data_IF_195655518971
#
_entry.id   IF_195655518971
#
_cell.length_a   1.000
_cell.length_b   1.000
_cell.length_c   1.000
_cell.angle_alpha   90.00
_cell.angle_beta   90.00
_cell.angle_gamma   90.00
#
_symmetry.space_group_name_H-M   'P 1'
#
loop_
_entity.id
_entity.type
_entity.pdbx_description
1 polymer ?
#
# COMPACT_ATOMS: atom_id res chain seq x y z
N UNK A 1 -18.74 -9.12 -4.43
CA UNK A 1 -16.77 -9.36 -4.17
C UNK A 1 -16.73 -10.30 -3.13
N UNK A 2 -15.46 -11.11 -2.51
CA UNK A 2 -15.26 -11.49 -1.36
C UNK A 2 -15.65 -10.49 -0.41
N UNK A 3 -16.03 -10.76 1.26
CA UNK A 3 -15.33 -10.02 2.60
C UNK A 3 -14.17 -9.86 2.77
N UNK A 4 -13.55 -8.94 2.67
CA UNK A 4 -11.91 -9.00 2.93
C UNK A 4 -11.68 -7.07 3.56
N UNK A 5 -12.53 -6.82 4.07
CA UNK A 5 -13.13 -5.30 4.83
C UNK A 5 -12.12 -5.30 5.50
N UNK A 6 -11.79 -5.91 6.26
CA UNK A 6 -10.21 -6.24 7.45
C UNK A 6 -8.65 -5.83 6.31
N UNK A 7 -8.69 -6.74 5.97
CA UNK A 7 -7.55 -6.36 4.77
C UNK A 7 -7.45 -4.95 4.28
N UNK A 8 -8.79 -4.65 3.40
CA UNK A 8 -8.86 -3.40 2.83
C UNK A 8 -8.37 -2.32 4.14
N UNK A 9 -9.28 -2.10 5.39
CA UNK A 9 -8.93 -1.47 6.00
C UNK A 9 -7.32 -1.41 6.70
N UNK A 10 -6.52 -2.49 7.16
CA UNK A 10 -5.27 -2.66 7.61
C UNK A 10 -3.91 -1.78 6.39
N UNK A 11 -4.60 -2.26 4.88
CA UNK A 11 -4.02 -2.15 4.23
C UNK A 11 -3.68 -0.28 3.95
N UNK A 12 -5.18 0.14 4.27
CA UNK A 12 -5.07 1.54 3.76
C UNK A 12 -4.64 2.25 5.17
N UNK A 13 -4.43 1.79 6.11
CA UNK A 13 -4.01 2.35 7.92
C UNK A 13 -2.27 2.19 7.11
N UNK A 14 -1.35 0.86 7.03
CA UNK A 14 -0.97 0.54 6.87
C UNK A 14 0.00 1.88 5.96
N UNK A 15 -0.28 1.82 4.83
CA UNK A 15 0.01 2.71 3.30
C UNK A 15 0.41 4.34 4.11
N UNK A 16 -0.94 4.66 4.86
CA UNK A 16 -0.89 5.76 5.52
C UNK A 16 -0.03 5.90 6.31
N UNK A 17 0.58 4.79 7.54
CA UNK A 17 1.41 5.09 8.39
C UNK A 17 2.68 5.03 8.00
N UNK A 18 2.84 4.31 7.36
CA UNK A 18 4.34 3.63 6.00
C UNK A 18 5.25 5.21 6.03
N UNK A 19 3.89 5.96 4.83
CA UNK A 19 4.69 7.30 5.00
C UNK A 19 5.16 8.59 5.49
N UNK A 20 4.00 8.48 6.91
CA UNK A 20 4.28 8.87 7.73
C UNK A 20 5.20 9.16 8.32
N UNK A 21 5.50 7.63 8.53
CA UNK A 21 7.02 7.42 9.45
C UNK A 21 8.53 8.02 8.55
N UNK A 22 8.39 7.47 7.22
CA UNK A 22 9.59 7.55 6.53
C UNK A 22 9.40 9.17 6.31
N UNK A 23 8.57 9.71 5.93
CA UNK A 23 8.38 12.05 5.78
C UNK A 23 8.82 12.10 7.37
N UNK A 24 8.69 11.25 8.39
CA UNK A 24 8.86 12.24 10.09
C UNK A 24 10.70 11.75 9.56
N UNK A 25 11.12 10.92 8.92
CA UNK A 25 12.34 10.57 9.13
C UNK A 25 12.76 9.49 10.05
N UNK A 26 12.11 8.98 10.90
CA UNK A 26 12.07 8.08 11.94
C UNK A 26 12.95 6.89 11.37
N UNK A 27 13.67 6.42 12.06
CA UNK A 27 14.49 5.67 12.13
C UNK A 27 13.49 3.73 11.84
N UNK A 28 14.32 3.14 10.97
CA UNK A 28 13.85 1.54 11.00
C UNK A 28 13.43 0.75 12.27
N UNK A 29 12.17 0.21 12.50
CA UNK A 29 12.14 -0.71 13.35
C UNK A 29 11.28 -1.69 13.02
N UNK A 30 11.36 -2.70 13.61
CA UNK A 30 10.85 -3.78 13.72
C UNK A 30 9.18 -4.26 13.63
N UNK A 31 8.74 -3.45 14.25
CA UNK A 31 7.25 -3.28 13.56
C UNK A 31 6.65 -2.73 12.92
N UNK A 32 7.16 -1.74 11.65
CA UNK A 32 7.31 -1.40 10.61
C UNK A 32 7.66 -2.29 9.87
N UNK A 33 8.63 -3.31 9.85
CA UNK A 33 8.72 -4.86 8.78
C UNK A 33 8.03 -5.57 9.09
N UNK A 34 7.23 -5.73 9.93
CA UNK A 34 6.20 -6.75 10.01
C UNK A 34 5.23 -6.07 9.74
N UNK A 35 4.82 -4.57 9.72
CA UNK A 35 3.43 -4.18 9.10
C UNK A 35 3.95 -4.27 7.53
N UNK A 36 4.99 -4.35 7.04
CA UNK A 36 5.27 -3.81 5.85
C UNK A 36 4.75 -5.61 4.91
N UNK A 37 5.34 -6.33 5.38
CA UNK A 37 5.32 -7.92 5.34
C UNK A 37 3.07 -8.09 5.37
N UNK A 38 2.78 -8.18 6.36
CA UNK A 38 1.37 -7.66 6.66
C UNK A 38 0.70 -6.62 5.15
N UNK A 39 0.95 -6.05 4.94
CA UNK A 39 0.26 -5.06 4.08
C UNK A 39 0.45 -6.16 2.58
N UNK A 40 1.64 -6.61 2.48
CA UNK A 40 1.79 -7.14 1.09
C UNK A 40 0.91 -7.85 1.55
N UNK A 41 0.64 -9.06 2.35
CA UNK A 41 -0.49 -10.06 2.26
C UNK A 41 -1.99 -9.43 2.30
N UNK A 42 -2.43 -8.21 3.16
CA UNK A 42 -3.85 -7.57 2.56
C UNK A 42 -4.07 -7.28 0.89
N UNK A 43 -3.06 -7.01 0.78
CA UNK A 43 -2.74 -6.37 -0.98
C UNK A 43 -3.22 -7.58 -1.94
N UNK A 44 -2.41 -9.24 -1.15
CA UNK A 44 -2.92 -10.49 -2.22
C UNK A 44 -4.13 -10.98 -1.91
N UNK A 45 -4.57 -10.69 -0.70
CA UNK A 45 -6.13 -11.01 -0.11
C UNK A 45 -7.05 -10.16 -0.77
N UNK A 46 -6.66 -8.59 -0.99
CA UNK A 46 -7.35 -7.90 -2.11
C UNK A 46 -7.73 -8.18 -3.34
N UNK A 47 -6.59 -8.34 -4.40
CA UNK A 47 -6.28 -8.85 -5.16
C UNK A 47 -6.79 -10.18 -5.79
N UNK A 48 -7.08 -11.18 -4.89
CA UNK A 48 -7.68 -12.15 -5.27
C UNK A 48 -9.31 -11.63 -5.35
N UNK A 49 -9.86 -11.31 -4.06
CA UNK A 49 -11.32 -10.65 -4.14
C UNK A 49 -11.92 -10.23 -5.51
N UNK A 50 -10.76 -9.05 -6.03
CA UNK A 50 -10.97 -8.37 -7.29
C UNK A 50 -11.24 -9.20 -8.16
N UNK A 51 -9.90 -10.49 -8.66
CA UNK A 51 -9.75 -11.14 -9.26
C UNK A 51 -11.08 -12.44 -9.88
N UNK A 52 -11.54 -13.04 -8.45
CA UNK A 52 -12.30 -13.82 -8.49
C UNK A 52 -14.12 -13.34 -7.85
N UNK A 53 -14.14 -11.73 -8.32
CA UNK A 53 -15.31 -11.40 -8.24
C UNK A 53 -15.83 -10.79 -9.41
N UNK A 54 -15.16 -11.03 -10.84
CA UNK A 54 -15.26 -11.27 -12.34
C UNK A 54 -15.24 -9.94 -12.88
N UNK A 55 -15.55 -10.21 -14.40
CA UNK A 55 -14.50 -8.79 -15.25
C UNK A 55 -14.89 -7.41 -14.93
N UNK A 56 -15.88 -7.56 -14.43
CA UNK A 56 -16.25 -6.21 -13.87
C UNK A 56 -15.83 -5.21 -12.92
N UNK A 57 -14.67 -5.84 -11.89
CA UNK A 57 -13.94 -5.50 -11.69
C UNK A 57 -12.05 -5.53 -11.92
N UNK A 58 -11.98 -5.99 -13.06
CA UNK A 58 -10.99 -6.25 -13.64
C UNK A 58 -10.48 -4.52 -14.05
N UNK A 59 -10.91 -3.74 -13.99
CA UNK A 59 -10.36 -1.81 -14.40
C UNK A 59 -9.94 -1.98 -13.01
N UNK A 60 -10.57 -2.30 -11.89
CA UNK A 60 -10.04 -1.75 -10.79
C UNK A 60 -9.24 -2.51 -10.19
N UNK A 61 -8.87 -4.04 -10.69
CA UNK A 61 -7.81 -4.56 -10.35
C UNK A 61 -6.75 -3.83 -10.89
N UNK A 62 -6.35 -3.98 -11.97
CA UNK A 62 -5.56 -3.40 -12.69
C UNK A 62 -5.17 -1.52 -11.91
N UNK A 63 -5.68 -0.93 -11.62
CA UNK A 63 -5.62 0.64 -11.15
C UNK A 63 -4.63 0.09 -9.50
N UNK A 64 -5.48 -1.43 -9.18
CA UNK A 64 -4.93 -1.24 -7.79
C UNK A 64 -3.71 -1.89 -7.42
N UNK A 65 -3.39 -2.66 -8.61
CA UNK A 65 -1.99 -3.11 -8.60
C UNK A 65 -1.49 -2.64 -8.80
N UNK A 66 -1.21 -1.50 -9.59
CA UNK A 66 0.28 -0.56 -9.94
C UNK A 66 0.22 0.46 -9.37
N UNK A 67 -1.30 0.94 -8.70
CA UNK A 67 -1.34 1.95 -7.72
C UNK A 67 -0.22 1.29 -6.39
N UNK A 68 -0.07 -0.18 -6.03
CA UNK A 68 0.46 -0.44 -4.62
C UNK A 68 2.30 -0.73 -5.19
N UNK A 69 2.24 -1.22 -6.23
CA UNK A 69 3.81 -1.66 -6.75
C UNK A 69 3.92 -0.39 -7.13
N UNK A 70 3.36 0.73 -7.44
CA UNK A 70 4.13 2.38 -7.08
C UNK A 70 4.59 2.91 -5.43
N UNK A 71 3.36 2.29 -4.56
CA UNK A 71 4.30 2.59 -3.27
C UNK A 71 5.04 1.80 -2.39
N UNK A 72 4.81 0.34 -3.04
CA UNK A 72 5.95 -0.86 -2.68
C UNK A 72 7.21 -0.28 -2.85
N UNK A 73 8.04 0.66 -4.30
CA UNK A 73 8.82 0.69 -4.59
C UNK A 73 9.34 1.62 -3.46
N UNK A 74 8.82 2.44 -2.89
CA UNK A 74 9.53 3.34 -2.18
C UNK A 74 9.61 2.94 -0.75
N UNK A 75 8.74 1.58 -0.27
CA UNK A 75 8.11 0.83 1.03
C UNK A 75 9.58 0.12 0.98
N UNK A 76 9.41 -0.44 0.09
CA UNK A 76 10.82 -2.03 -0.20
C UNK A 76 12.30 -1.21 0.04
N UNK A 77 12.48 -0.03 -0.39
CA UNK A 77 14.22 0.64 -0.14
C UNK A 77 14.18 1.09 0.89
N UNK A 78 13.34 1.51 1.67
CA UNK A 78 13.54 1.66 3.23
C UNK A 78 13.20 0.22 4.30
N UNK A 79 12.77 -0.71 3.69
CA UNK A 79 12.70 -2.17 4.19
C UNK A 79 13.64 -2.19 4.00
N UNK A 80 14.64 -2.78 3.27
CA UNK A 80 16.06 -3.26 2.84
C UNK A 80 16.73 -2.54 3.52
N UNK A 81 17.02 -1.31 3.24
CA UNK A 81 18.18 0.00 4.03
C UNK A 81 17.75 0.67 4.82
N UNK A 82 16.30 0.67 5.46
CA UNK A 82 16.50 1.72 6.45
C UNK A 82 16.40 3.42 5.74
N UNK A 83 15.96 4.39 5.99
CA UNK A 83 16.37 5.46 5.72
C UNK A 83 17.37 5.67 4.93
N UNK A 84 18.67 5.12 4.94
CA UNK A 84 20.21 5.40 3.77
C UNK A 84 19.42 4.54 2.69
N UNK A 85 18.76 3.25 3.04
CA UNK A 85 18.53 2.71 1.73
C UNK A 85 17.24 2.94 0.21
N UNK A 86 16.47 3.79 1.47
CA UNK A 86 15.36 5.15 1.24
C UNK A 86 16.22 5.94 0.54
N UNK A 87 17.19 7.06 0.93
CA UNK A 87 17.98 8.23 0.10
C UNK A 87 18.45 7.70 -0.78
N UNK A 88 19.37 6.76 -0.81
CA UNK A 88 20.00 6.35 -1.66
C UNK A 88 19.46 6.55 -3.31
N UNK A 89 18.19 5.94 -3.30
CA UNK A 89 17.11 6.41 -4.19
C UNK A 89 15.96 6.89 -4.44
N UNK A 90 15.79 7.32 -3.29
CA UNK A 90 14.45 8.76 -3.45
C UNK A 90 14.50 9.76 -2.33
N UNK A 91 15.79 10.16 -2.67
CA UNK A 91 15.87 11.50 -1.27
C UNK A 91 15.44 12.53 -1.30
N UNK A 92 14.89 12.81 -2.68
CA UNK A 92 14.46 14.19 -3.25
C UNK A 92 12.97 13.93 -3.90
N UNK A 93 12.39 12.49 -3.49
CA UNK A 93 11.58 12.21 -3.69
C UNK A 93 9.89 12.05 -2.96
N UNK A 94 10.07 12.44 -1.82
CA UNK A 94 8.67 12.50 -1.03
C UNK A 94 7.68 12.70 -1.45
N UNK A 95 7.62 13.69 -2.32
CA UNK A 95 6.26 14.21 -3.07
C UNK A 95 5.71 13.68 -4.01
N UNK A 96 6.46 13.29 -4.28
CA UNK A 96 6.11 11.41 -5.31
C UNK A 96 5.96 10.27 -4.79
N UNK A 97 6.08 10.03 -3.47
CA UNK A 97 5.38 9.28 -2.48
C UNK A 97 4.67 9.38 -2.23
N UNK A 98 4.42 10.82 -1.71
CA UNK A 98 3.19 11.37 -1.35
C UNK A 98 1.84 11.29 -2.04
N UNK A 99 2.06 11.45 -3.68
CA UNK A 99 1.29 11.57 -4.83
C UNK A 99 0.92 9.86 -4.88
N UNK A 100 1.64 8.86 -4.70
CA UNK A 100 1.93 7.57 -4.76
C UNK A 100 0.69 6.70 -3.89
N UNK A 101 0.81 7.52 -2.57
CA UNK A 101 0.37 7.04 -1.39
C UNK A 101 -1.17 7.72 -1.61
N UNK A 102 -1.44 8.58 -1.62
CA UNK A 102 -2.66 9.20 -2.15
C UNK A 102 -3.47 8.71 -2.94
N UNK A 103 -2.73 8.01 -4.05
CA UNK A 103 -3.52 7.44 -5.55
C UNK A 103 -3.94 6.26 -5.04
N UNK A 104 -3.23 5.59 -3.91
CA UNK A 104 -3.51 3.80 -3.70
C UNK A 104 -4.63 3.74 -2.66
N UNK A 105 -4.01 5.37 -1.67
CA UNK A 105 -5.47 5.02 -0.82
C UNK A 105 -6.99 5.83 -1.35
N UNK A 106 -7.39 6.58 -2.02
CA UNK A 106 -8.60 6.65 -3.13
C UNK A 106 -8.64 5.49 -3.26
N UNK A 107 -8.10 4.66 -4.19
CA UNK A 107 -8.52 3.16 -5.31
C UNK A 107 -9.10 2.21 -4.03
N UNK A 108 -8.45 2.45 -2.75
CA UNK A 108 -8.80 1.73 -1.67
C UNK A 108 -9.86 1.97 -1.14
N UNK A 109 -9.97 3.13 -0.74
CA UNK A 109 -11.59 4.02 -0.75
C UNK A 109 -12.82 3.32 -1.99
N UNK A 110 -12.16 3.27 -3.11
CA UNK A 110 -13.30 2.76 -3.74
C UNK A 110 -13.86 0.98 -3.92
N UNK A 111 -12.52 0.17 -3.31
CA UNK A 111 -12.40 -0.74 -2.88
C UNK A 111 -13.48 -0.97 -1.88
N UNK A 112 -13.37 -0.03 -0.81
CA UNK A 112 -13.67 0.09 0.53
C UNK A 112 -15.36 0.16 0.53
N UNK A 113 -15.91 0.77 -0.95
CA UNK A 113 -17.38 1.12 -1.19
C UNK A 113 -18.05 -0.52 -1.54
N UNK A 114 -17.49 -0.77 -2.06
CA UNK A 114 -17.10 -2.46 -2.26
C UNK A 114 -17.89 -3.75 -1.12
N UNK A 115 -17.33 -3.22 -0.05
CA UNK A 115 -17.56 -4.28 1.16
C UNK A 115 -18.62 -4.28 1.83
N UNK A 116 -19.41 -5.42 2.38
CA UNK A 116 -19.93 -5.51 3.12
C UNK A 116 -20.19 -4.47 4.32
N UNK A 117 -21.39 -3.74 4.54
CA UNK A 117 -21.53 -2.69 5.78
C UNK A 117 -21.03 -3.45 7.23
#
# INVERSE_FOLDING_TARGET
MLDVKDSVNRLAWTTEHHFLHIQARHDFMRAWAVQFEMAYTDFRVIQMALQLGGEQYHDLLKRFAAAYETVYAYEYAFAAGGLAGFDEQFADKMADYQTAEQTLLKIIDEIKALQPA
#
